data_IF_685125796530
#
_entry.id   IF_685125796530
#
_cell.length_a   1.000
_cell.length_b   1.000
_cell.length_c   1.000
_cell.angle_alpha   90.00
_cell.angle_beta   90.00
_cell.angle_gamma   90.00
#
_symmetry.space_group_name_H-M   'P 1'
#
loop_
_entity.id
_entity.type
_entity.pdbx_description
1 polymer ?
#
# COMPACT_ATOMS: atom_id res chain seq x y z
N UNK A 1 -4.34 -2.73 -2.98
CA UNK A 1 -4.82 -1.31 -2.93
C UNK A 1 -4.97 -0.55 -4.31
N UNK A 2 -6.19 -0.22 -4.42
CA UNK A 2 -6.69 0.65 -5.84
C UNK A 2 -6.61 1.59 -5.36
N UNK A 3 -6.36 3.30 -5.88
CA UNK A 3 -6.55 4.39 -5.54
C UNK A 3 -6.67 5.61 -6.83
N UNK A 4 -7.74 5.87 -6.81
CA UNK A 4 -8.77 6.36 -8.21
C UNK A 4 -8.96 7.54 -7.40
N UNK A 5 -8.31 8.71 -8.46
CA UNK A 5 -8.83 10.09 -8.21
C UNK A 5 -9.97 9.91 -9.18
N UNK A 6 -11.41 10.72 -9.04
CA UNK A 6 -12.64 11.08 -9.99
C UNK A 6 -11.97 12.19 -11.20
N UNK A 7 -11.32 12.93 -10.85
CA UNK A 7 -10.45 13.52 -11.83
C UNK A 7 -11.55 15.65 -11.52
N UNK A 8 -12.40 15.52 -10.89
CA UNK A 8 -13.41 16.42 -10.89
C UNK A 8 -12.83 17.12 -10.12
N UNK A 9 -13.20 18.62 -11.44
CA UNK A 9 -13.48 20.16 -11.19
C UNK A 9 -11.90 20.68 -11.60
N UNK A 10 -11.28 21.83 -12.09
CA UNK A 10 -10.20 22.50 -12.15
C UNK A 10 -8.74 21.71 -11.39
N UNK A 11 -8.24 21.94 -11.86
CA UNK A 11 -6.76 21.32 -11.30
C UNK A 11 -6.80 20.35 -10.03
N UNK A 12 -7.65 19.74 -10.54
CA UNK A 12 -8.01 17.95 -9.80
C UNK A 12 -6.65 17.50 -9.71
N UNK A 13 -5.63 17.87 -10.03
CA UNK A 13 -4.17 16.70 -10.01
C UNK A 13 -3.75 17.05 -8.69
N UNK A 14 -3.39 15.65 -7.99
CA UNK A 14 -2.98 16.15 -6.56
C UNK A 14 -2.00 14.56 -6.73
N UNK A 15 -0.34 14.78 -5.69
CA UNK A 15 0.57 14.25 -5.85
C UNK A 15 0.28 13.43 -4.28
N UNK A 16 0.15 11.76 -4.63
CA UNK A 16 0.37 11.02 -3.54
C UNK A 16 1.59 10.42 -3.28
N UNK A 17 2.06 10.55 -2.16
CA UNK A 17 3.56 10.35 -1.64
C UNK A 17 3.23 8.66 -1.21
N UNK A 18 2.19 8.75 -0.34
CA UNK A 18 2.08 7.06 0.65
C UNK A 18 0.42 6.56 1.07
N UNK A 19 -0.18 6.25 0.87
CA UNK A 19 -1.32 5.65 1.46
C UNK A 19 -0.96 4.45 2.89
N UNK A 20 -1.52 5.20 4.02
CA UNK A 20 -1.37 4.43 5.28
C UNK A 20 -2.90 3.38 5.71
N UNK A 21 -2.73 2.12 5.09
CA UNK A 21 -3.87 1.33 5.99
C UNK A 21 -4.12 0.07 7.46
N UNK A 22 -4.75 1.06 8.04
CA UNK A 22 -4.60 0.31 9.29
C UNK A 22 -6.19 -0.24 9.23
N UNK A 23 -6.14 -1.48 9.63
CA UNK A 23 -7.21 -3.13 9.41
C UNK A 23 -7.62 -3.31 11.20
N UNK A 24 -8.71 -3.33 11.96
CA UNK A 24 -8.47 -3.83 12.99
C UNK A 24 -9.75 -4.84 12.62
N UNK A 25 -10.04 -5.50 13.67
CA UNK A 25 -11.17 -6.22 13.90
C UNK A 25 -11.61 -6.87 15.46
N UNK A 26 -13.09 -6.83 15.47
CA UNK A 26 -13.27 -7.85 16.73
C UNK A 26 -12.16 -8.85 17.04
N UNK A 27 -11.73 -9.26 18.01
CA UNK A 27 -10.72 -10.40 18.34
C UNK A 27 -9.46 -10.55 17.77
N UNK A 28 -9.03 -9.23 16.43
CA UNK A 28 -8.03 -9.54 15.78
C UNK A 28 -7.49 -8.58 16.19
N UNK A 29 -5.58 -8.67 16.21
CA UNK A 29 -4.90 -7.95 16.38
C UNK A 29 -4.96 -6.72 15.17
N UNK A 30 -4.67 -5.13 15.57
CA UNK A 30 -4.71 -4.09 14.45
C UNK A 30 -3.14 -4.73 13.28
N UNK A 31 -3.78 -4.32 12.23
CA UNK A 31 -2.51 -4.54 11.47
C UNK A 31 -2.50 -3.30 10.70
N UNK A 32 -0.81 -2.67 10.20
CA UNK A 32 -1.21 -1.00 9.89
C UNK A 32 -0.13 -1.65 8.28
N UNK A 33 -0.40 -1.07 7.44
CA UNK A 33 0.56 -1.18 6.09
C UNK A 33 0.91 0.07 5.29
N UNK A 34 1.45 0.48 5.12
CA UNK A 34 1.81 1.47 4.25
C UNK A 34 2.59 0.75 2.58
N UNK A 35 1.79 1.75 1.71
CA UNK A 35 1.75 1.42 0.23
C UNK A 35 2.14 3.02 -0.32
N UNK A 36 3.63 2.58 -0.77
CA UNK A 36 4.15 4.24 -1.40
C UNK A 36 3.92 3.88 -2.70
N UNK A 37 2.94 4.97 -2.95
CA UNK A 37 2.56 5.53 -4.27
C UNK A 37 3.43 6.58 -5.08
N UNK A 38 3.72 7.27 -4.21
CA UNK A 38 4.95 8.22 -5.25
C UNK A 38 4.47 8.72 -7.00
N UNK A 39 3.27 9.21 -6.98
CA UNK A 39 2.78 9.18 -8.07
C UNK A 39 1.55 10.69 -7.91
N UNK A 40 1.47 11.47 -9.40
CA UNK A 40 0.86 12.61 -9.71
C UNK A 40 -0.54 11.57 -9.48
N UNK A 41 -1.62 11.84 -9.28
CA UNK A 41 -3.07 11.54 -9.91
C UNK A 41 -4.08 12.81 -10.47
N UNK A 42 -3.71 12.38 -11.99
CA UNK A 42 -4.12 14.06 -12.94
C UNK A 42 -4.09 13.49 -14.91
N UNK A 43 -5.05 14.70 -15.06
CA UNK A 43 -5.23 14.34 -16.80
C UNK A 43 -4.18 14.74 -17.21
N UNK A 44 -3.07 16.05 -16.80
CA UNK A 44 -2.81 16.98 -17.51
C UNK A 44 -1.17 16.79 -17.92
N UNK A 45 -0.43 15.32 -17.93
CA UNK A 45 0.99 15.01 -18.08
C UNK A 45 0.87 13.18 -17.99
N UNK A 46 1.78 12.60 -18.54
CA UNK A 46 1.08 11.32 -18.90
C UNK A 46 1.27 10.54 -17.13
N UNK A 47 0.17 11.18 -16.41
CA UNK A 47 0.10 10.39 -15.22
C UNK A 47 -1.27 10.12 -15.31
N UNK A 48 -1.70 9.18 -14.54
CA UNK A 48 -3.40 8.32 -14.23
C UNK A 48 -3.79 8.58 -12.89
N UNK A 49 -5.01 8.82 -13.20
CA UNK A 49 -5.85 9.02 -12.07
C UNK A 49 -6.02 7.96 -11.29
N UNK A 50 -5.58 6.40 -11.42
CA UNK A 50 -5.33 5.19 -10.45
C UNK A 50 -4.03 5.16 -10.74
N UNK A 51 -3.88 4.34 -9.09
CA UNK A 51 -2.50 3.79 -8.77
C UNK A 51 -3.11 2.73 -8.16
N UNK A 52 -2.29 1.59 -8.39
CA UNK A 52 -2.01 -0.16 -7.68
C UNK A 52 -0.93 -0.56 -7.03
N UNK A 53 -1.26 -0.87 -6.15
CA UNK A 53 0.15 -1.28 -5.19
C UNK A 53 -0.36 -3.03 -4.41
N UNK A 54 0.29 -4.09 -4.96
CA UNK A 54 -0.28 -5.17 -4.78
C UNK A 54 1.04 -5.50 -3.68
N UNK A 55 0.96 -5.66 -2.62
CA UNK A 55 1.58 -6.42 -1.20
C UNK A 55 1.32 -7.98 -1.26
N UNK A 56 0.86 -7.99 -1.77
CA UNK A 56 0.27 -9.28 -2.16
C UNK A 56 1.28 -10.75 -2.11
N UNK A 57 1.82 -11.59 -1.59
CA UNK A 57 2.59 -12.49 -1.36
C UNK A 57 2.03 -13.75 -2.97
N UNK A 58 2.03 -13.85 -3.77
CA UNK A 58 1.62 -14.67 -4.51
C UNK A 58 2.52 -16.12 -4.44
N UNK A 59 1.14 -16.80 -3.84
CA UNK A 59 1.44 -18.50 -3.19
C UNK A 59 1.21 -19.24 -4.04
N UNK A 60 2.93 -19.32 -4.61
CA UNK A 60 3.80 -19.85 -5.02
C UNK A 60 5.08 -19.53 -4.81
N UNK A 61 5.93 -20.00 -3.83
CA UNK A 61 6.72 -21.08 -3.00
C UNK A 61 6.99 -21.01 -1.52
N UNK A 62 6.53 -21.24 -0.87
CA UNK A 62 7.20 -21.68 0.37
C UNK A 62 8.42 -21.22 1.13
N UNK A 63 8.42 -19.88 0.55
CA UNK A 63 10.27 -18.89 0.56
C UNK A 63 9.82 -17.73 1.01
N UNK A 64 9.55 -17.16 1.95
CA UNK A 64 10.27 -16.07 2.89
C UNK A 64 11.38 -15.60 3.38
N UNK A 65 11.05 -14.97 1.61
CA UNK A 65 12.55 -14.07 1.54
C UNK A 65 12.38 -13.04 2.44
N UNK A 66 12.52 -12.91 3.56
CA UNK A 66 12.44 -11.74 4.91
C UNK A 66 14.26 -11.16 4.36
N UNK A 67 14.20 -9.95 3.69
CA UNK A 67 15.78 -9.37 3.69
C UNK A 67 14.63 -7.93 5.22
N UNK A 68 15.05 -8.20 5.97
CA UNK A 68 14.79 -7.41 6.81
C UNK A 68 15.62 -7.97 8.30
N UNK A 69 16.36 -7.29 9.13
CA UNK A 69 17.40 -7.72 10.37
C UNK A 69 16.39 -7.49 10.99
N UNK A 70 15.63 -7.81 11.41
CA UNK A 70 14.96 -8.09 13.20
C UNK A 70 14.33 -9.54 13.57
N UNK A 71 15.02 -10.72 13.64
CA UNK A 71 14.71 -11.87 13.77
C UNK A 71 14.79 -12.12 15.79
N UNK A 72 13.33 -11.22 16.04
CA UNK A 72 13.41 -11.22 17.34
C UNK A 72 12.15 -11.35 18.24
N UNK A 73 11.16 -12.04 17.63
CA UNK A 73 10.14 -12.66 17.88
C UNK A 73 10.07 -14.44 17.79
N UNK A 74 11.31 -15.38 18.17
CA UNK A 74 10.82 -16.34 18.53
C UNK A 74 11.50 -16.68 20.03
N UNK A 75 11.06 -16.57 21.09
CA UNK A 75 11.55 -16.72 22.11
C UNK A 75 9.90 -16.75 23.10
N UNK A 76 9.06 -17.42 23.06
CA UNK A 76 9.11 -18.16 24.84
C UNK A 76 7.70 -18.84 24.82
N UNK A 77 7.79 -20.62 25.27
CA UNK A 77 6.94 -21.71 24.86
C UNK A 77 5.61 -21.96 24.18
#
# INVERSE_FOLDING_TARGET
MNLTSDGSGPGHGWYCNYVEVTATGVHKQCTQQQFMVEQWLATDAPYELTAIRNYCLSGDDGKFVMYGPDSSMISDL
#
